data_IF_916369631570
#
_entry.id   IF_916369631570
#
_cell.length_a   1.000
_cell.length_b   1.000
_cell.length_c   1.000
_cell.angle_alpha   90.00
_cell.angle_beta   90.00
_cell.angle_gamma   90.00
#
_symmetry.space_group_name_H-M   'P 1'
#
loop_
_entity.id
_entity.type
_entity.pdbx_description
1 polymer ?
#
# COMPACT_ATOMS: atom_id res chain seq x y z
N UNK A 1 -34.94 14.27 13.71
CA UNK A 1 -33.91 14.49 13.60
C UNK A 1 -32.46 13.91 14.12
N UNK A 2 -32.96 13.21 14.87
CA UNK A 2 -32.09 12.65 16.18
C UNK A 2 -31.52 11.33 15.36
N UNK A 3 -32.35 10.33 14.47
CA UNK A 3 -31.62 9.25 13.60
C UNK A 3 -30.87 9.80 12.87
N UNK A 4 -30.95 10.52 11.49
CA UNK A 4 -30.10 11.02 10.86
C UNK A 4 -28.74 11.14 11.32
N UNK A 5 -28.45 12.28 12.19
CA UNK A 5 -27.52 12.47 13.19
C UNK A 5 -26.89 11.58 13.75
N UNK A 6 -27.47 10.73 13.95
CA UNK A 6 -26.60 9.52 14.53
C UNK A 6 -26.12 8.26 13.53
N UNK A 7 -26.86 8.10 12.11
CA UNK A 7 -26.51 7.49 11.45
C UNK A 7 -25.24 8.23 10.33
N UNK A 8 -25.25 9.30 10.35
CA UNK A 8 -24.01 10.10 10.19
C UNK A 8 -22.98 10.28 10.89
N UNK A 9 -22.64 10.13 11.78
CA UNK A 9 -21.85 9.92 13.27
C UNK A 9 -21.65 8.25 13.16
N UNK A 10 -21.85 7.28 12.94
CA UNK A 10 -21.70 5.73 12.65
C UNK A 10 -21.11 5.56 11.29
N UNK A 11 -21.24 6.54 10.88
CA UNK A 11 -20.32 6.34 9.03
C UNK A 11 -19.09 6.98 8.89
N UNK A 12 -18.80 8.16 10.15
CA UNK A 12 -17.72 9.13 10.08
C UNK A 12 -16.87 7.89 10.87
N UNK A 13 -17.30 6.85 11.90
CA UNK A 13 -16.54 6.34 12.66
C UNK A 13 -16.17 5.14 12.06
N UNK A 14 -17.06 4.87 11.33
CA UNK A 14 -16.75 3.36 10.06
C UNK A 14 -15.23 3.87 9.32
N UNK A 15 -15.70 4.87 8.74
CA UNK A 15 -14.47 5.82 8.03
C UNK A 15 -13.00 5.94 8.06
N UNK A 16 -12.97 6.04 9.97
CA UNK A 16 -12.35 6.65 10.39
C UNK A 16 -11.50 5.31 11.17
N UNK A 17 -12.55 4.35 11.19
CA UNK A 17 -11.73 2.98 11.78
C UNK A 17 -11.38 2.45 10.33
N UNK A 18 -11.65 2.53 8.86
CA UNK A 18 -10.95 1.66 8.11
C UNK A 18 -9.90 2.63 7.00
N UNK A 19 -9.80 4.25 7.70
CA UNK A 19 -8.44 5.22 7.09
C UNK A 19 -7.63 4.46 8.14
N UNK A 20 -7.82 4.42 9.28
CA UNK A 20 -6.79 3.88 10.50
C UNK A 20 -6.00 2.65 10.05
N UNK A 21 -7.20 2.01 10.13
CA UNK A 21 -6.36 0.41 9.48
C UNK A 21 -5.43 0.15 8.64
N UNK A 22 -6.03 0.51 7.24
CA UNK A 22 -5.41 1.07 5.79
C UNK A 22 -3.64 2.21 6.10
N UNK A 23 -3.82 3.24 6.77
CA UNK A 23 -2.79 3.76 7.58
C UNK A 23 -1.66 2.91 8.17
N UNK A 24 -1.89 2.15 9.54
CA UNK A 24 -0.84 1.28 9.72
C UNK A 24 -0.39 0.01 9.14
N UNK A 25 -1.48 -0.78 8.27
CA UNK A 25 -0.89 -1.20 7.36
C UNK A 25 -0.11 -1.48 6.32
N UNK A 26 -0.14 0.62 4.92
CA UNK A 26 0.40 0.81 4.20
C UNK A 26 1.82 1.34 5.42
N UNK A 27 1.79 1.96 6.68
CA UNK A 27 3.00 2.08 7.49
C UNK A 27 3.73 1.09 7.42
N UNK A 28 3.59 -0.27 7.82
CA UNK A 28 4.23 -1.51 8.32
C UNK A 28 4.34 -1.90 7.22
N UNK A 29 3.69 -2.24 5.78
CA UNK A 29 4.30 -2.68 4.52
C UNK A 29 5.23 -1.84 3.57
N UNK A 30 5.19 -0.31 4.17
CA UNK A 30 6.22 0.50 3.33
C UNK A 30 7.36 0.29 4.28
N UNK A 31 7.25 0.46 5.55
CA UNK A 31 8.67 0.22 6.53
C UNK A 31 9.50 -1.04 5.93
N UNK A 32 8.87 -2.56 5.36
CA UNK A 32 9.06 -3.53 5.20
C UNK A 32 9.74 -3.68 3.88
N UNK A 33 8.80 -3.01 2.72
CA UNK A 33 9.07 -3.85 1.37
C UNK A 33 10.19 -2.76 1.01
N UNK A 34 9.92 -1.46 1.44
CA UNK A 34 11.12 -0.42 0.72
C UNK A 34 12.61 -0.94 0.91
N UNK A 35 12.64 -1.42 2.23
CA UNK A 35 14.00 -1.74 2.57
C UNK A 35 14.36 -3.20 2.22
N UNK A 36 14.00 -4.13 2.05
CA UNK A 36 13.92 -5.54 1.01
C UNK A 36 14.21 -4.99 -0.37
N UNK A 37 13.45 -4.13 -1.01
CA UNK A 37 13.05 -3.42 -2.10
C UNK A 37 14.62 -3.19 -2.87
N UNK A 38 15.84 -2.40 -1.89
CA UNK A 38 16.80 -1.61 -1.73
C UNK A 38 17.58 -2.89 -1.61
N UNK A 39 17.58 -4.12 -1.05
CA UNK A 39 18.28 -4.83 -0.91
C UNK A 39 18.45 -5.89 -2.06
N UNK A 40 16.97 -6.13 -2.76
CA UNK A 40 17.27 -6.76 -3.57
C UNK A 40 17.77 -6.04 -5.10
N UNK A 41 17.07 -4.67 -4.72
CA UNK A 41 17.89 -3.73 -6.46
C UNK A 41 19.84 -4.47 -5.67
N UNK A 42 20.39 -3.90 -4.64
CA UNK A 42 21.59 -4.38 -4.78
C UNK A 42 22.35 -5.72 -5.25
N UNK A 43 21.44 -6.72 -4.42
CA UNK A 43 21.91 -8.53 -4.55
C UNK A 43 21.01 -9.02 -5.51
N UNK A 44 21.84 -9.51 -6.52
CA UNK A 44 21.15 -10.39 -7.52
C UNK A 44 20.42 -11.85 -7.07
N UNK A 45 21.59 -12.11 -5.96
CA UNK A 45 21.01 -13.71 -5.13
C UNK A 45 19.58 -13.61 -4.38
N UNK A 46 19.30 -12.44 -3.85
CA UNK A 46 18.19 -11.93 -2.91
C UNK A 46 17.32 -11.43 -4.26
N UNK A 47 17.47 -10.89 -4.95
CA UNK A 47 16.09 -10.63 -6.18
C UNK A 47 16.19 -12.08 -6.61
N UNK A 48 16.88 -12.91 -6.63
CA UNK A 48 16.74 -14.34 -7.60
C UNK A 48 15.71 -15.33 -6.39
N UNK A 49 15.73 -15.01 -4.94
CA UNK A 49 14.78 -15.52 -4.14
C UNK A 49 13.42 -14.46 -3.91
N UNK A 50 13.40 -13.68 -4.05
CA UNK A 50 12.31 -12.90 -3.16
C UNK A 50 11.85 -12.44 -4.85
N UNK A 51 12.45 -12.62 -5.71
CA UNK A 51 11.03 -12.40 -7.23
C UNK A 51 9.60 -13.43 -7.20
N UNK A 52 10.35 -15.03 -7.18
CA UNK A 52 9.32 -15.70 -6.90
C UNK A 52 8.48 -15.86 -5.80
N UNK A 53 8.91 -16.07 -4.62
CA UNK A 53 8.03 -15.23 -3.59
C UNK A 53 7.27 -14.43 -3.78
N UNK A 54 7.46 -13.43 -3.88
CA UNK A 54 6.55 -12.29 -4.66
C UNK A 54 5.60 -12.17 -5.75
N UNK A 55 6.12 -13.40 -6.35
CA UNK A 55 4.88 -13.98 -8.08
C UNK A 55 3.86 -14.49 -7.51
N UNK A 56 4.69 -15.73 -6.44
CA UNK A 56 3.54 -16.49 -5.55
C UNK A 56 2.53 -15.80 -5.10
N UNK A 57 2.88 -14.77 -4.15
CA UNK A 57 2.39 -13.68 -3.37
C UNK A 57 0.92 -13.22 -3.83
N UNK A 58 1.24 -12.63 -5.55
CA UNK A 58 0.64 -11.96 -6.15
C UNK A 58 -0.13 -12.87 -7.53
N UNK A 59 0.04 -13.86 -7.51
CA UNK A 59 -0.96 -14.94 -8.28
C UNK A 59 -2.14 -15.32 -7.30
N UNK A 60 -1.89 -15.15 -5.89
CA UNK A 60 -2.98 -16.01 -5.13
C UNK A 60 -3.91 -15.17 -5.11
N UNK A 61 -5.54 -15.23 -4.99
CA UNK A 61 -6.55 -14.29 -4.88
C UNK A 61 -6.80 -13.88 -3.40
N UNK A 62 -6.83 -12.74 -3.13
CA UNK A 62 -7.07 -12.23 -2.11
C UNK A 62 -7.71 -12.92 -1.16
N UNK A 63 -8.74 -14.09 -1.50
CA UNK A 63 -9.90 -14.46 -0.32
C UNK A 63 -8.57 -15.78 0.16
N UNK A 64 -7.82 -16.05 -0.82
CA UNK A 64 -6.91 -17.26 -0.21
C UNK A 64 -5.99 -17.02 0.68
N UNK A 65 -5.51 -15.97 1.61
CA UNK A 65 -5.23 -15.44 2.04
C UNK A 65 -5.72 -15.31 3.22
N UNK A 66 -7.03 -14.79 3.00
CA UNK A 66 -7.50 -14.07 4.64
C UNK A 66 -8.40 -15.81 4.98
N UNK A 67 -8.91 -16.58 4.28
CA UNK A 67 -9.35 -17.86 5.06
C UNK A 67 -8.43 -18.48 6.26
N UNK A 68 -7.57 -19.31 5.58
CA UNK A 68 -6.27 -19.35 6.39
C UNK A 68 -6.05 -18.95 7.13
N UNK A 69 -5.65 -17.35 7.15
CA UNK A 69 -5.45 -16.40 8.47
C UNK A 69 -6.68 -16.53 9.63
N UNK A 70 -7.69 -16.12 9.09
CA UNK A 70 -8.65 -16.29 10.10
C UNK A 70 -8.54 -18.06 10.78
N UNK A 71 -8.67 -18.78 10.54
CA UNK A 71 -8.87 -20.29 10.78
C UNK A 71 -7.60 -20.58 11.65
N UNK A 72 -6.28 -19.42 12.13
CA UNK A 72 -5.01 -19.41 12.84
C UNK A 72 -5.87 -18.74 13.86
N UNK A 73 -6.16 -17.43 13.19
CA UNK A 73 -6.25 -15.91 14.40
C UNK A 73 -7.85 -15.79 14.87
N UNK A 74 -8.17 -16.45 14.31
CA UNK A 74 -9.94 -16.13 14.72
C UNK A 74 -10.07 -15.03 13.99
N UNK A 75 -11.63 -14.65 14.35
CA UNK A 75 -12.04 -13.49 13.29
C UNK A 75 -11.74 -12.14 14.05
N UNK A 76 -11.87 -10.81 13.05
CA UNK A 76 -11.72 -9.90 13.37
C UNK A 76 -10.63 -8.77 13.05
N UNK A 77 -9.83 -8.39 13.47
CA UNK A 77 -9.16 -7.01 13.27
C UNK A 77 -7.28 -7.85 12.30
N UNK A 78 -7.09 -8.04 13.43
CA UNK A 78 -5.81 -8.95 13.38
C UNK A 78 -5.42 -9.87 12.58
N UNK A 79 -6.28 -10.91 11.47
CA UNK A 79 -6.29 -12.11 10.77
C UNK A 79 -6.37 -10.90 8.91
N UNK A 80 -7.45 -9.74 9.11
CA UNK A 80 -7.23 -8.99 8.31
C UNK A 80 -5.96 -8.19 8.15
N UNK A 81 -5.63 -7.76 9.12
CA UNK A 81 -4.19 -7.04 9.27
C UNK A 81 -3.09 -7.42 8.46
N UNK A 82 -3.22 -8.96 8.65
CA UNK A 82 -2.10 -9.96 8.64
C UNK A 82 -2.30 -10.23 7.11
N UNK A 83 -2.97 -10.75 6.26
CA UNK A 83 -4.05 -10.73 5.20
C UNK A 83 -3.34 -9.33 4.58
N UNK A 84 -3.87 -8.13 4.59
CA UNK A 84 -3.13 -6.82 4.00
C UNK A 84 -1.91 -6.44 3.96
N UNK A 85 -1.35 -7.12 4.87
CA UNK A 85 0.32 -6.56 4.69
C UNK A 85 1.20 -7.90 3.18
N UNK A 86 0.66 -8.94 3.49
CA UNK A 86 0.37 -10.17 2.95
C UNK A 86 0.63 -9.47 1.40
N UNK A 87 -0.49 -9.10 0.98
CA UNK A 87 -1.29 -8.20 -0.14
C UNK A 87 -0.90 -7.42 -1.01
N UNK A 88 -0.15 -6.50 0.34
CA UNK A 88 0.12 -4.66 -0.18
C UNK A 88 1.70 -5.02 -0.64
N UNK A 89 2.51 -5.87 -0.09
CA UNK A 89 3.72 -5.35 -0.08
C UNK A 89 4.51 -5.96 -1.16
N UNK A 90 3.88 -6.79 -1.92
CA UNK A 90 4.55 -7.16 -3.27
C UNK A 90 5.11 -6.14 -4.32
N UNK A 91 4.05 -5.55 -4.42
CA UNK A 91 4.34 -4.07 -5.06
C UNK A 91 5.36 -2.96 -4.50
N UNK A 92 5.22 -3.10 -3.34
CA UNK A 92 6.31 -2.03 -2.96
C UNK A 92 7.56 -2.65 -2.64
N UNK A 93 8.02 -3.36 -2.71
CA UNK A 93 8.85 -3.97 -3.23
C UNK A 93 9.42 -3.92 -4.52
N UNK A 94 8.90 -4.67 -5.29
CA UNK A 94 9.01 -4.17 -6.81
C UNK A 94 9.71 -2.99 -7.39
N UNK A 95 7.85 -2.23 -7.13
CA UNK A 95 8.84 -1.07 -7.13
C UNK A 95 10.07 -0.23 -6.79
N UNK A 96 10.12 -0.23 -5.90
CA UNK A 96 11.75 -0.02 -5.35
C UNK A 96 12.98 0.01 -5.48
N UNK A 97 12.80 -2.20 -6.13
CA UNK A 97 13.70 -2.40 -6.64
C UNK A 97 14.14 -2.08 -8.52
N UNK A 98 12.59 -2.09 -8.75
CA UNK A 98 12.91 -1.24 -10.32
C UNK A 98 13.09 0.42 -10.14
N UNK A 99 13.29 1.24 -9.49
CA UNK A 99 12.96 2.01 -9.09
C UNK A 99 14.60 2.49 -9.81
N UNK A 100 15.70 2.04 -8.38
CA UNK A 100 16.81 1.52 -8.12
C UNK A 100 17.70 0.90 -9.30
N UNK A 101 17.14 0.22 -10.04
CA UNK A 101 17.71 -0.38 -10.89
C UNK A 101 17.39 0.42 -12.18
N UNK A 102 16.74 1.55 -12.22
CA UNK A 102 16.23 2.01 -13.86
C UNK A 102 16.99 3.41 -13.21
N UNK A 103 17.76 3.44 -12.32
CA UNK A 103 18.73 4.72 -12.27
C UNK A 103 19.60 5.21 -13.41
N UNK A 104 19.97 5.87 -14.24
CA UNK A 104 20.67 6.01 -14.85
C UNK A 104 22.26 5.73 -14.54
N UNK A 105 22.95 4.72 -15.56
CA UNK A 105 24.18 3.64 -15.32
C UNK A 105 25.18 5.47 -15.46
N UNK A 106 25.17 6.33 -16.18
CA UNK A 106 26.12 6.75 -16.83
C UNK A 106 26.21 7.92 -14.96
N UNK A 107 25.30 8.47 -14.71
CA UNK A 107 25.01 9.32 -13.56
C UNK A 107 25.72 8.53 -12.03
N UNK A 108 25.75 7.07 -12.25
CA UNK A 108 26.37 6.03 -10.92
C UNK A 108 27.53 6.24 -11.21
N UNK A 109 28.00 5.88 -12.71
CA UNK A 109 29.37 5.94 -12.94
C UNK A 109 30.47 7.03 -12.40
N UNK A 110 30.07 8.06 -13.16
CA UNK A 110 30.05 9.67 -12.15
C UNK A 110 30.56 9.53 -10.76
N UNK A 111 29.30 9.42 -10.63
CA UNK A 111 29.79 9.36 -8.99
C UNK A 111 30.70 8.47 -8.35
N UNK A 112 31.32 7.41 -9.07
CA UNK A 112 31.95 6.60 -8.88
C UNK A 112 33.51 7.33 -9.13
N UNK A 113 33.59 7.66 -10.20
CA UNK A 113 34.67 7.95 -10.56
C UNK A 113 35.07 9.34 -9.59
N UNK A 114 34.05 10.22 -9.24
CA UNK A 114 34.54 10.94 -8.19
C UNK A 114 34.63 10.60 -6.48
N UNK A 115 35.17 8.79 -6.09
CA UNK A 115 35.33 8.61 -5.33
C UNK A 115 34.51 8.41 -4.27
N UNK A 116 33.41 8.48 -4.97
CA UNK A 116 31.67 8.16 -3.90
C UNK A 116 31.86 6.57 -3.39
N UNK A 117 31.46 6.07 -2.29
CA UNK A 117 31.20 5.17 -1.91
C UNK A 117 29.92 4.58 -2.19
N UNK A 118 30.27 2.94 -2.22
CA UNK A 118 28.47 2.07 -2.82
C UNK A 118 27.59 3.18 -1.69
N UNK A 119 27.33 3.07 -0.32
CA UNK A 119 26.49 3.90 0.48
C UNK A 119 26.28 5.29 -0.13
N UNK A 120 27.08 6.28 -0.39
CA UNK A 120 26.54 7.32 -0.81
C UNK A 120 26.45 7.43 -2.20
N UNK A 121 26.41 7.07 -2.91
CA UNK A 121 25.98 6.67 -4.27
C UNK A 121 24.03 6.11 -3.99
N UNK A 122 24.10 5.04 -3.24
CA UNK A 122 22.89 4.98 -3.01
C UNK A 122 21.95 5.99 -2.45
N UNK A 123 22.65 6.44 -0.95
CA UNK A 123 21.22 7.69 -0.56
C UNK A 123 21.30 9.25 -0.74
N UNK A 124 22.33 9.17 -1.63
CA UNK A 124 22.65 10.75 -2.44
C UNK A 124 22.70 10.82 -4.08
N UNK A 125 22.48 9.81 -4.69
CA UNK A 125 22.35 9.67 -6.19
C UNK A 125 20.92 8.97 -6.70
N UNK A 126 20.87 8.02 -6.17
CA UNK A 126 19.89 6.42 -6.46
C UNK A 126 18.78 6.86 -5.74
N UNK A 127 18.78 6.52 -4.69
CA UNK A 127 17.31 7.06 -3.39
C UNK A 127 16.59 8.31 -4.34
N UNK A 128 17.03 9.07 -4.17
CA UNK A 128 16.49 10.80 -4.57
C UNK A 128 16.15 10.66 -6.03
N UNK A 129 16.69 10.13 -6.91
CA UNK A 129 16.53 9.28 -8.21
C UNK A 129 15.25 8.50 -8.45
N UNK A 130 15.36 7.73 -7.49
CA UNK A 130 14.70 6.64 -8.13
C UNK A 130 12.75 6.94 -6.79
N UNK A 131 13.29 7.94 -6.03
CA UNK A 131 11.89 8.11 -5.17
C UNK A 131 10.42 8.29 -6.27
N UNK A 132 10.56 8.85 -7.26
CA UNK A 132 8.80 9.16 -8.04
C UNK A 132 8.23 7.56 -8.13
N UNK A 133 9.31 6.85 -8.78
CA UNK A 133 8.97 5.36 -9.01
C UNK A 133 8.50 4.69 -7.60
N UNK A 134 9.44 5.08 -6.72
CA UNK A 134 8.84 4.57 -5.28
C UNK A 134 7.72 4.80 -5.14
N UNK A 135 7.51 6.30 -4.80
CA UNK A 135 6.08 6.97 -4.89
C UNK A 135 5.31 6.07 -5.54
N UNK A 136 5.00 6.04 -6.76
CA UNK A 136 4.19 5.41 -7.22
C UNK A 136 3.93 3.92 -6.79
N UNK A 137 5.17 3.40 -6.33
CA UNK A 137 5.09 1.99 -5.74
C UNK A 137 4.00 1.94 -4.49
N UNK A 138 4.41 2.86 -3.39
CA UNK A 138 3.65 3.31 -2.45
C UNK A 138 2.07 3.73 -2.78
N UNK A 139 1.79 4.35 -3.95
CA UNK A 139 0.58 4.85 -4.09
C UNK A 139 -0.50 3.53 -4.17
N UNK A 140 -0.18 2.40 -4.84
CA UNK A 140 0.13 1.10 -5.14
C UNK A 140 -0.72 0.01 -3.88
N UNK A 141 0.43 0.13 -3.11
CA UNK A 141 1.13 -0.70 -1.79
C UNK A 141 -0.65 -0.18 -0.93
N UNK A 142 -1.28 1.22 -1.37
CA UNK A 142 -2.00 2.52 -0.70
C UNK A 142 -3.53 1.03 -0.75
N UNK A 143 -3.56 1.59 -2.46
CA UNK A 143 -4.41 1.30 -2.93
C UNK A 143 -5.32 -0.52 -2.52
N UNK A 144 -4.20 -1.05 -2.48
CA UNK A 144 -4.36 -2.97 -2.86
C UNK A 144 -4.87 -2.60 -0.97
N UNK A 145 -3.81 -2.02 0.18
CA UNK A 145 -4.22 -1.98 1.31
C UNK A 145 -5.64 -1.89 1.86
N UNK A 146 -6.31 -0.72 0.81
CA UNK A 146 -7.54 -0.32 1.05
C UNK A 146 -8.84 -1.39 0.83
N UNK A 147 -8.40 -2.03 -0.46
CA UNK A 147 -9.04 -3.02 -1.03
C UNK A 147 -9.46 -4.47 -0.53
N UNK A 148 -7.74 -4.46 0.35
CA UNK A 148 -7.84 -5.88 1.21
C UNK A 148 -8.92 -5.59 2.51
N UNK A 149 -8.48 -4.14 3.19
CA UNK A 149 -9.20 -3.78 4.28
C UNK A 149 -10.86 -3.92 4.61
N UNK A 150 -11.19 -3.72 3.39
CA UNK A 150 -12.64 -3.49 2.77
C UNK A 150 -12.90 -5.33 2.64
N UNK A 151 -12.47 -6.00 2.08
CA UNK A 151 -12.38 -7.20 2.18
C UNK A 151 -12.41 -7.98 3.67
N UNK A 152 -11.48 -7.43 4.36
CA UNK A 152 -11.04 -7.94 6.01
C UNK A 152 -12.49 -7.67 6.45
N UNK A 153 -13.94 -7.22 5.75
CA UNK A 153 -14.93 -7.01 6.80
C UNK A 153 -15.78 -8.07 6.80
N UNK A 154 -15.35 -9.10 5.62
CA UNK A 154 -16.09 -10.49 5.79
C UNK A 154 -15.23 -11.42 6.41
N UNK A 155 -13.87 -10.75 7.35
CA UNK A 155 -13.33 -11.11 8.54
C UNK A 155 -14.01 -10.74 10.14
N UNK A 156 -14.98 -10.00 9.83
CA UNK A 156 -15.38 -9.08 10.87
C UNK A 156 -14.11 -8.16 11.44
N UNK A 157 -13.70 -7.84 10.65
CA UNK A 157 -13.10 -6.57 10.97
C UNK A 157 -14.09 -5.36 10.95
N UNK A 158 -14.02 -4.20 11.77
CA UNK A 158 -14.76 -3.36 11.78
C UNK A 158 -14.58 -1.99 10.42
N UNK A 159 -15.23 -1.65 10.65
CA UNK A 159 -15.29 -0.23 9.15
C UNK A 159 -16.42 -0.51 7.80
N UNK A 160 -16.05 -0.04 6.89
CA UNK A 160 -17.01 0.24 6.00
C UNK A 160 -16.82 -1.08 5.07
N UNK A 161 -16.01 -2.24 5.34
CA UNK A 161 -15.87 -3.41 4.92
C UNK A 161 -17.07 -4.27 5.57
N UNK A 162 -17.08 -4.21 6.80
CA UNK A 162 -18.53 -4.84 8.12
C UNK A 162 -19.57 -4.23 7.49
N UNK A 163 -19.85 -3.07 7.08
CA UNK A 163 -20.88 -2.45 6.48
C UNK A 163 -21.13 -3.34 4.98
N UNK A 164 -20.49 -3.01 3.92
CA UNK A 164 -20.80 -3.60 2.63
C UNK A 164 -20.92 -5.09 2.51
N UNK A 165 -20.21 -6.09 3.86
CA UNK A 165 -21.10 -7.32 4.18
C UNK A 165 -21.61 -7.67 4.95
N UNK A 166 -22.26 -6.77 5.81
CA UNK A 166 -24.05 -6.66 6.06
C UNK A 166 -24.87 -6.32 5.10
N UNK A 167 -24.61 -5.28 4.51
CA UNK A 167 -25.89 -5.01 3.18
C UNK A 167 -25.58 -5.62 2.18
N UNK A 168 -24.39 -7.02 1.55
CA UNK A 168 -24.66 -8.04 1.19
C UNK A 168 -25.37 -9.05 1.78
N UNK A 169 -25.26 -9.38 3.29
CA UNK A 169 -25.79 -10.67 3.69
C UNK A 169 -27.70 -10.51 4.52
N UNK A 170 -27.78 -8.99 3.89
CA UNK A 170 -29.27 -8.49 4.61
C UNK A 170 -30.02 -8.23 3.22
N UNK A 171 -29.35 -7.94 1.85
CA UNK A 171 -29.74 -7.40 0.88
C UNK A 171 -30.08 -5.88 1.07
N UNK A 172 -29.45 -5.28 1.83
CA UNK A 172 -29.59 -3.75 1.96
C UNK A 172 -29.06 -2.65 1.02
N UNK A 173 -29.40 -2.52 -0.03
CA UNK A 173 -28.87 -1.75 -0.90
C UNK A 173 -28.84 -0.70 -0.56
N UNK A 174 -29.64 0.35 -0.07
CA UNK A 174 -29.32 1.59 0.51
C UNK A 174 -27.94 1.38 1.11
N UNK A 175 -27.84 0.75 2.25
CA UNK A 175 -26.61 0.68 3.34
C UNK A 175 -24.73 -0.01 2.34
N UNK A 176 -25.27 -0.83 1.40
CA UNK A 176 -24.74 -1.18 0.27
C UNK A 176 -24.21 -0.15 -0.51
N UNK A 177 -24.63 0.47 -1.23
CA UNK A 177 -24.64 1.78 -1.87
C UNK A 177 -23.95 2.80 -1.30
N UNK A 178 -24.32 2.97 0.24
CA UNK A 178 -23.87 4.41 0.40
C UNK A 178 -22.63 3.78 1.00
N UNK A 179 -21.83 2.74 1.31
CA UNK A 179 -20.63 1.95 2.35
C UNK A 179 -19.80 2.07 1.05
N UNK A 180 -20.14 1.93 -0.34
CA UNK A 180 -19.40 2.08 -1.37
C UNK A 180 -18.56 2.97 -2.10
N UNK A 181 -19.66 4.09 -1.87
CA UNK A 181 -19.40 5.49 -2.11
C UNK A 181 -18.50 5.75 -1.16
N UNK A 182 -18.64 5.86 0.00
CA UNK A 182 -18.09 6.26 1.34
C UNK A 182 -16.21 5.41 1.16
N UNK A 183 -15.98 3.95 0.51
CA UNK A 183 -14.75 3.52 0.18
C UNK A 183 -13.88 4.47 -1.41
N UNK A 184 -15.21 4.75 -2.01
CA UNK A 184 -14.48 5.52 -3.22
C UNK A 184 -14.24 6.85 -2.84
N UNK A 185 -14.85 7.76 -2.00
CA UNK A 185 -14.47 8.81 -1.58
C UNK A 185 -13.33 8.53 -1.09
N UNK A 186 -12.79 7.72 -0.23
CA UNK A 186 -11.66 7.78 1.20
C UNK A 186 -10.65 7.34 -0.07
N UNK A 187 -10.57 6.20 -1.07
CA UNK A 187 -9.93 6.15 -1.93
C UNK A 187 -9.43 7.12 -2.81
N UNK A 188 -10.37 8.06 -3.33
CA UNK A 188 -9.59 9.76 -4.02
C UNK A 188 -8.80 10.50 -2.39
N UNK A 189 -9.25 9.95 -1.51
CA UNK A 189 -8.85 11.14 -0.96
C UNK A 189 -7.29 10.58 -0.44
N UNK A 190 -7.18 9.33 -0.41
CA UNK A 190 -5.68 8.93 -0.15
C UNK A 190 -5.00 8.87 -1.59
N UNK A 191 -5.32 8.46 -2.42
CA UNK A 191 -4.66 8.83 -4.09
C UNK A 191 -4.02 10.43 -4.17
N UNK A 192 -4.98 11.21 -3.88
CA UNK A 192 -5.00 12.73 -3.60
C UNK A 192 -3.48 13.07 -2.94
N UNK A 193 -3.69 12.48 -1.26
CA UNK A 193 -2.84 12.57 -0.54
C UNK A 193 -1.62 12.54 -0.68
N UNK A 194 -1.22 11.37 -1.31
CA UNK A 194 -0.10 10.57 -1.87
C UNK A 194 0.60 11.26 -3.09
N UNK A 195 -0.44 11.91 -4.08
CA UNK A 195 0.45 12.06 -5.14
C UNK A 195 0.76 13.27 -4.37
N UNK A 196 0.18 14.22 -3.58
CA UNK A 196 0.72 15.75 -3.41
C UNK A 196 1.93 15.49 -1.95
N UNK A 197 2.02 14.63 -1.96
CA UNK A 197 3.55 14.42 -0.85
C UNK A 197 4.38 13.83 -2.43
N UNK A 198 4.04 13.15 -3.20
CA UNK A 198 5.30 12.53 -4.30
C UNK A 198 5.35 13.62 -4.89
N UNK A 199 4.64 15.05 -5.25
CA UNK A 199 5.01 15.86 -5.82
C UNK A 199 5.60 17.02 -5.15
N UNK A 200 6.03 16.99 -3.87
CA UNK A 200 6.62 17.89 -3.25
C UNK A 200 8.10 17.75 -2.75
N UNK A 201 8.39 16.87 -3.58
CA UNK A 201 10.35 16.64 -3.84
C UNK A 201 10.98 17.42 -4.59
N UNK A 202 11.80 17.66 -4.04
CA UNK A 202 12.58 18.89 -5.23
C UNK A 202 12.70 18.04 -6.64
N UNK A 203 13.11 17.21 -6.65
CA UNK A 203 13.22 16.49 -7.82
C UNK A 203 12.30 16.69 -9.28
N UNK A 204 10.42 16.13 -8.57
CA UNK A 204 9.50 16.29 -9.25
C UNK A 204 9.21 18.04 -9.74
N UNK A 205 9.66 18.74 -8.87
CA UNK A 205 9.84 20.06 -9.28
C UNK A 205 10.65 20.60 -10.37
N UNK A 206 11.80 20.35 -10.36
CA UNK A 206 12.89 20.76 -11.06
C UNK A 206 12.27 19.78 -12.67
N UNK A 207 12.03 18.53 -13.07
CA UNK A 207 11.58 18.23 -13.76
C UNK A 207 10.26 18.74 -14.41
N UNK A 208 9.54 19.46 -13.37
CA UNK A 208 8.37 20.06 -14.43
C UNK A 208 8.62 21.50 -14.65
N UNK A 209 10.37 21.74 -14.81
CA UNK A 209 10.85 22.78 -15.35
C UNK A 209 11.52 23.12 -16.33
N UNK A 210 12.11 21.99 -16.61
CA UNK A 210 12.77 21.65 -17.68
C UNK A 210 11.77 21.39 -19.04
#
# INVERSE_FOLDING_TARGET
KSSAASDVYKRQVQAMETLSQVLVAVLIAVALSVPLGIWAAKSRTVSGVVKPVLDFMQAMPALAYLVPIIVIFGIGVTPGMIATLIFCMPPGVRFTELAIRQVDQETVEAGRAFGASNTHILFRIQLPLALPTIMAGINQVIMLALSMVVLAGMAGAPGLGADITSAISSLNVPLGVNAGIAVVILAVFLDRVTAGLGNRTPLARAQRNA
#
